data_IF_601614853641
#
_entry.id   IF_601614853641
#
_cell.length_a   1.000
_cell.length_b   1.000
_cell.length_c   1.000
_cell.angle_alpha   90.00
_cell.angle_beta   90.00
_cell.angle_gamma   90.00
#
_symmetry.space_group_name_H-M   'P 1'
#
loop_
_entity.id
_entity.type
_entity.pdbx_description
1 polymer ?
#
# COMPACT_ATOMS: atom_id res chain seq x y z
N UNK A 1 36.12 -12.62 30.38
CA UNK A 1 36.38 -12.39 29.28
C UNK A 1 35.71 -13.50 28.20
N UNK A 2 34.54 -13.47 27.99
CA UNK A 2 33.45 -14.26 27.37
C UNK A 2 32.97 -13.85 26.15
N UNK A 3 33.61 -14.53 25.13
CA UNK A 3 32.92 -13.68 23.36
C UNK A 3 31.87 -14.75 22.98
N UNK A 4 30.57 -14.04 22.75
CA UNK A 4 29.73 -14.32 22.49
C UNK A 4 30.00 -14.45 20.83
N UNK A 5 29.00 -15.49 20.40
CA UNK A 5 28.91 -15.94 19.15
C UNK A 5 27.70 -16.36 18.57
N UNK A 6 27.44 -14.94 17.67
CA UNK A 6 26.43 -15.01 17.13
C UNK A 6 26.12 -14.98 15.60
N UNK A 7 25.41 -15.13 14.96
CA UNK A 7 24.23 -15.37 13.47
C UNK A 7 25.19 -15.57 12.36
N UNK A 8 26.08 -16.50 12.65
CA UNK A 8 27.10 -17.15 11.45
C UNK A 8 26.33 -18.40 11.14
N UNK A 9 25.17 -19.19 12.08
CA UNK A 9 24.53 -20.71 11.77
C UNK A 9 23.98 -20.61 10.81
N UNK A 10 22.96 -19.76 10.53
CA UNK A 10 21.86 -20.03 9.62
C UNK A 10 22.31 -19.77 8.21
N UNK A 11 23.45 -19.06 7.68
CA UNK A 11 24.09 -19.58 6.27
C UNK A 11 25.21 -20.68 6.29
N UNK A 12 25.59 -21.19 7.59
CA UNK A 12 26.00 -22.36 7.79
C UNK A 12 24.66 -23.66 7.41
N UNK A 13 24.00 -23.15 8.06
CA UNK A 13 22.86 -24.42 8.19
C UNK A 13 22.37 -24.76 6.54
N UNK A 14 21.91 -23.16 6.04
CA UNK A 14 21.34 -23.51 4.52
C UNK A 14 22.66 -23.72 3.83
N UNK A 15 24.40 -23.29 3.93
CA UNK A 15 25.48 -23.90 3.10
C UNK A 15 26.01 -25.37 2.88
N UNK A 16 25.39 -26.12 4.57
CA UNK A 16 25.54 -27.57 5.01
C UNK A 16 24.86 -28.75 4.43
N UNK A 17 23.36 -27.97 4.18
CA UNK A 17 22.56 -28.22 3.64
C UNK A 17 22.82 -28.69 2.41
N UNK A 18 22.75 -27.54 1.61
CA UNK A 18 23.54 -28.30 0.40
C UNK A 18 24.75 -28.82 0.13
N UNK A 19 25.76 -28.96 1.12
CA UNK A 19 27.10 -29.53 0.80
C UNK A 19 27.42 -30.88 1.41
N UNK A 20 26.27 -31.38 2.11
CA UNK A 20 26.26 -32.68 3.15
C UNK A 20 25.06 -33.54 2.70
N UNK A 21 24.44 -33.29 1.22
CA UNK A 21 23.64 -34.41 1.07
C UNK A 21 24.38 -35.17 -0.56
N UNK A 22 24.78 -36.24 -0.31
CA UNK A 22 25.19 -37.11 -1.18
C UNK A 22 24.76 -36.96 -2.87
N UNK A 23 23.64 -36.29 -2.69
CA UNK A 23 22.83 -35.40 -4.15
C UNK A 23 22.53 -34.57 -3.81
N UNK A 24 23.09 -33.56 -4.74
CA UNK A 24 22.78 -31.95 -4.78
C UNK A 24 20.87 -32.16 -4.84
N UNK A 25 20.24 -31.64 -4.00
CA UNK A 25 18.76 -31.90 -4.30
C UNK A 25 18.85 -30.59 -5.11
N UNK A 26 18.06 -31.69 -6.48
CA UNK A 26 17.48 -30.42 -7.75
C UNK A 26 16.57 -29.65 -6.91
N UNK A 27 16.64 -28.05 -7.24
CA UNK A 27 15.76 -27.37 -6.55
C UNK A 27 14.01 -27.25 -6.60
N UNK A 28 13.60 -28.67 -7.72
CA UNK A 28 12.83 -29.00 -8.38
C UNK A 28 11.75 -29.76 -6.82
N UNK A 29 12.82 -30.64 -5.71
CA UNK A 29 12.81 -31.44 -4.26
C UNK A 29 12.28 -30.15 -3.33
N UNK A 30 12.57 -29.37 -3.34
CA UNK A 30 12.49 -28.21 -2.18
C UNK A 30 11.47 -27.79 -2.46
N UNK A 31 11.20 -27.30 -3.83
CA UNK A 31 9.48 -26.97 -4.39
C UNK A 31 8.61 -27.82 -4.27
N UNK A 32 8.66 -28.92 -4.20
CA UNK A 32 7.31 -29.92 -4.04
C UNK A 32 7.29 -30.48 -2.20
N UNK A 33 8.29 -29.38 -1.44
CA UNK A 33 7.97 -30.02 0.19
C UNK A 33 7.74 -28.82 0.90
N UNK A 34 7.20 -27.42 0.30
CA UNK A 34 7.03 -26.51 0.85
C UNK A 34 7.77 -26.00 1.91
N UNK A 35 9.10 -26.41 2.18
CA UNK A 35 9.49 -26.54 3.55
C UNK A 35 10.66 -25.34 3.87
N UNK A 36 10.76 -24.25 2.80
CA UNK A 36 11.04 -23.30 2.83
C UNK A 36 10.50 -22.33 3.58
N UNK A 37 9.12 -22.38 2.97
CA UNK A 37 7.87 -21.29 2.85
C UNK A 37 7.65 -21.53 4.59
N UNK A 38 7.66 -22.97 4.95
CA UNK A 38 6.93 -23.12 6.31
C UNK A 38 8.26 -22.60 7.23
N UNK A 39 9.53 -23.09 7.31
CA UNK A 39 10.52 -22.43 7.62
C UNK A 39 10.04 -20.85 7.77
N UNK A 40 10.06 -20.20 6.93
CA UNK A 40 9.97 -18.64 6.87
C UNK A 40 8.23 -18.16 7.33
N UNK A 41 7.55 -19.23 7.43
CA UNK A 41 6.38 -18.67 8.60
C UNK A 41 6.71 -19.05 9.89
N UNK A 42 7.33 -19.70 10.52
CA UNK A 42 8.21 -19.70 11.40
C UNK A 42 8.62 -18.65 11.97
N UNK A 43 9.42 -18.00 11.18
CA UNK A 43 10.11 -16.84 11.95
C UNK A 43 9.21 -15.29 11.46
N UNK A 44 8.33 -15.35 10.76
CA UNK A 44 7.57 -14.43 10.56
C UNK A 44 6.38 -14.91 12.12
N UNK A 45 6.24 -15.75 11.96
CA UNK A 45 4.82 -16.32 12.88
C UNK A 45 5.78 -15.99 15.08
N UNK A 46 6.89 -16.12 14.61
CA UNK A 46 7.96 -15.21 15.63
C UNK A 46 7.93 -14.27 16.24
N UNK A 47 8.37 -13.81 15.17
CA UNK A 47 8.58 -12.05 15.16
C UNK A 47 7.13 -11.41 15.35
N UNK A 48 5.94 -11.44 14.85
CA UNK A 48 4.65 -10.98 15.11
C UNK A 48 4.11 -11.34 16.63
N UNK A 49 4.67 -12.90 17.39
CA UNK A 49 4.12 -13.40 18.56
C UNK A 49 4.86 -12.62 19.67
N UNK A 50 6.01 -12.05 19.78
CA UNK A 50 7.22 -11.92 20.64
C UNK A 50 7.25 -10.11 20.26
N UNK A 51 6.84 -9.63 19.16
CA UNK A 51 7.35 -8.30 18.97
C UNK A 51 9.07 -8.11 19.09
N UNK A 52 9.66 -9.23 19.61
CA UNK A 52 11.18 -8.71 19.47
C UNK A 52 11.73 -8.18 18.45
N UNK A 53 12.35 -7.00 18.34
CA UNK A 53 13.47 -6.34 17.15
C UNK A 53 14.13 -7.77 16.81
N UNK A 54 14.63 -8.34 17.20
CA UNK A 54 16.07 -9.44 16.57
C UNK A 54 15.11 -10.24 16.26
N UNK A 55 14.11 -10.78 16.72
CA UNK A 55 13.19 -11.90 15.55
C UNK A 55 12.29 -11.47 14.66
N UNK A 56 11.90 -10.13 14.52
CA UNK A 56 11.91 -9.09 13.27
C UNK A 56 13.16 -8.90 12.13
N UNK A 57 14.03 -8.46 12.87
CA UNK A 57 15.13 -8.51 12.18
C UNK A 57 15.42 -9.90 11.62
N UNK A 58 15.51 -10.92 12.31
CA UNK A 58 15.88 -12.70 11.66
C UNK A 58 14.70 -13.05 10.26
N UNK A 59 13.52 -12.90 11.21
CA UNK A 59 12.53 -13.11 9.92
C UNK A 59 12.69 -11.83 8.78
N UNK A 60 12.94 -10.93 8.69
CA UNK A 60 13.50 -9.79 7.27
C UNK A 60 14.55 -10.44 6.86
N UNK A 61 15.62 -10.64 7.38
CA UNK A 61 17.04 -11.44 6.75
C UNK A 61 16.79 -13.25 5.97
N UNK A 62 15.82 -13.70 7.06
CA UNK A 62 15.37 -15.20 6.16
C UNK A 62 15.09 -14.61 5.07
N UNK A 63 13.82 -13.72 5.00
CA UNK A 63 12.73 -13.42 4.09
C UNK A 63 13.49 -13.16 2.48
N UNK A 64 14.42 -12.14 2.60
CA UNK A 64 15.63 -11.53 1.85
C UNK A 64 16.75 -12.74 1.31
N UNK A 65 17.05 -13.70 2.04
CA UNK A 65 17.63 -15.07 2.06
C UNK A 65 17.20 -16.15 0.88
N UNK A 66 15.75 -16.25 1.01
CA UNK A 66 14.68 -17.17 0.25
C UNK A 66 14.64 -16.24 -0.90
N UNK A 67 13.86 -15.31 -1.10
CA UNK A 67 13.87 -14.20 -1.84
C UNK A 67 15.06 -14.57 -3.24
N UNK A 68 15.99 -14.70 -2.83
CA UNK A 68 17.20 -14.60 -3.71
C UNK A 68 17.30 -16.09 -4.20
N UNK A 69 16.62 -16.87 -3.71
CA UNK A 69 16.61 -17.95 -4.51
C UNK A 69 15.18 -18.69 -5.28
N UNK A 70 14.16 -17.69 -4.77
CA UNK A 70 13.05 -18.01 -5.09
C UNK A 70 11.82 -16.53 -4.62
N UNK A 71 11.27 -15.88 -5.15
CA UNK A 71 10.41 -14.82 -4.13
C UNK A 71 9.11 -15.31 -4.09
N UNK A 72 8.96 -16.36 -5.10
CA UNK A 72 7.47 -16.94 -4.60
C UNK A 72 7.05 -17.90 -3.49
N UNK A 73 8.48 -18.40 -2.67
CA UNK A 73 8.43 -18.68 -1.64
C UNK A 73 7.95 -18.05 -0.37
N UNK A 74 8.66 -16.85 -0.59
CA UNK A 74 8.40 -15.63 0.70
C UNK A 74 6.57 -15.41 0.06
N UNK A 75 6.53 -15.37 -0.69
CA UNK A 75 4.81 -14.73 -1.31
C UNK A 75 3.58 -15.88 -0.58
N UNK A 76 4.36 -17.40 -1.02
CA UNK A 76 3.71 -17.83 -0.18
C UNK A 76 3.66 -18.30 1.08
N UNK A 77 4.82 -18.20 1.84
CA UNK A 77 4.61 -17.98 3.11
C UNK A 77 3.90 -16.73 3.80
N UNK A 78 3.74 -15.71 3.28
CA UNK A 78 3.00 -14.58 3.94
C UNK A 78 1.62 -14.91 3.72
N UNK A 79 1.21 -15.60 2.49
CA UNK A 79 -0.23 -15.90 2.03
C UNK A 79 -0.40 -16.42 3.09
N UNK A 80 0.33 -17.64 3.48
CA UNK A 80 -0.15 -18.72 4.50
C UNK A 80 -0.74 -18.27 5.99
N UNK A 81 0.38 -17.16 5.99
CA UNK A 81 0.20 -16.31 7.40
C UNK A 81 -0.99 -15.90 7.29
N UNK A 82 -0.96 -14.90 6.62
CA UNK A 82 -1.83 -13.96 5.98
C UNK A 82 -3.99 -15.02 6.52
N UNK A 83 -3.64 -16.15 5.97
CA UNK A 83 -4.95 -16.79 5.97
C UNK A 83 -5.42 -17.59 6.97
N UNK A 84 -3.75 -17.40 8.32
CA UNK A 84 -3.74 -18.45 9.32
C UNK A 84 -4.20 -17.45 10.44
N UNK A 85 -3.72 -16.53 10.38
CA UNK A 85 -4.32 -15.12 11.44
C UNK A 85 -5.38 -14.95 11.50
N UNK A 86 -6.15 -14.98 9.93
CA UNK A 86 -7.45 -14.78 9.91
C UNK A 86 -8.00 -12.71 10.02
N UNK A 87 -6.45 -12.36 9.58
CA UNK A 87 -6.09 -10.97 9.71
C UNK A 87 -7.42 -10.31 9.20
N UNK A 88 -7.78 -10.90 7.77
CA UNK A 88 -8.71 -10.02 6.74
C UNK A 88 -8.86 -11.16 6.07
N UNK A 89 -10.17 -10.75 4.82
CA UNK A 89 -10.78 -12.12 4.10
C UNK A 89 -9.79 -12.56 3.05
N UNK A 90 -9.96 -13.61 3.13
CA UNK A 90 -8.93 -14.22 2.35
C UNK A 90 -8.74 -13.71 0.74
N UNK A 91 -9.43 -13.26 -0.01
CA UNK A 91 -9.54 -12.51 -1.15
C UNK A 91 -8.93 -11.39 -1.20
N UNK A 92 -8.84 -10.58 -0.25
CA UNK A 92 -7.82 -9.52 0.44
C UNK A 92 -6.55 -9.50 0.69
N UNK A 93 -6.61 -10.70 1.62
CA UNK A 93 -5.84 -10.72 1.82
C UNK A 93 -4.63 -11.75 1.01
N UNK A 94 -5.27 -11.96 0.07
CA UNK A 94 -4.30 -13.23 -1.28
C UNK A 94 -4.29 -12.08 -2.32
N UNK A 95 -5.26 -10.91 -2.32
CA UNK A 95 -5.00 -10.23 -3.23
C UNK A 95 -4.08 -8.94 -2.83
N UNK A 96 -3.78 -8.75 -1.73
CA UNK A 96 -2.69 -7.90 -1.14
C UNK A 96 -1.37 -8.35 -1.05
N UNK A 97 -0.94 -9.90 -1.09
CA UNK A 97 0.40 -10.29 -0.97
C UNK A 97 0.58 -10.61 -2.88
N UNK A 98 -0.04 -10.65 -3.58
CA UNK A 98 0.23 -10.76 -4.86
C UNK A 98 0.50 -9.61 -5.61
N UNK A 99 -0.24 -8.07 -5.19
CA UNK A 99 -0.38 -6.93 -5.65
C UNK A 99 1.25 -6.21 -4.98
N UNK A 100 1.13 -6.14 -3.93
CA UNK A 100 1.79 -5.50 -3.00
C UNK A 100 3.38 -6.50 -2.59
N UNK A 101 3.26 -7.51 -2.28
CA UNK A 101 4.28 -8.69 -2.38
C UNK A 101 5.71 -8.44 -3.19
N UNK A 102 5.41 -8.37 -4.40
CA UNK A 102 6.77 -8.01 -5.22
C UNK A 102 7.60 -7.20 -5.34
N UNK A 103 6.64 -5.69 -4.95
CA UNK A 103 7.64 -4.85 -4.86
C UNK A 103 8.34 -4.55 -3.41
N UNK A 104 7.29 -4.96 -2.38
CA UNK A 104 7.79 -5.01 -0.92
C UNK A 104 9.03 -5.84 -0.88
N UNK A 105 9.18 -7.33 -1.28
CA UNK A 105 10.85 -8.26 -1.44
C UNK A 105 11.49 -7.63 -2.00
N UNK A 106 11.11 -6.60 -3.42
CA UNK A 106 12.62 -6.02 -4.18
C UNK A 106 13.28 -5.28 -3.21
N UNK A 107 12.51 -4.01 -2.25
CA UNK A 107 12.80 -3.31 -0.98
C UNK A 107 13.32 -3.96 -0.23
N UNK A 108 12.83 -5.00 0.58
CA UNK A 108 13.56 -6.00 1.12
C UNK A 108 14.73 -6.58 0.77
N UNK A 109 15.07 -7.17 -0.33
CA UNK A 109 16.20 -7.49 -0.72
C UNK A 109 17.21 -6.17 -1.60
N UNK A 110 17.32 -5.47 -1.65
CA UNK A 110 18.10 -3.44 -1.89
C UNK A 110 18.02 -3.48 0.02
N UNK A 111 17.16 -3.72 1.02
CA UNK A 111 17.61 -2.89 2.01
C UNK A 111 18.93 -4.13 2.92
N UNK A 112 19.64 -2.88 3.86
CA UNK A 112 20.82 -3.78 4.46
C UNK A 112 20.10 -3.75 5.68
N UNK A 113 19.38 -5.71 5.80
CA UNK A 113 18.84 -5.33 6.84
C UNK A 113 19.67 -5.72 8.27
N UNK A 114 21.27 -5.98 8.25
CA UNK A 114 22.12 -6.20 9.60
C UNK A 114 22.83 -4.66 10.07
N UNK A 115 22.03 -3.60 9.11
CA UNK A 115 22.49 -2.67 9.09
C UNK A 115 21.20 -1.69 9.92
N UNK A 116 20.88 -0.32 9.98
CA UNK A 116 19.97 0.63 10.56
C UNK A 116 18.36 -0.29 9.66
N UNK A 117 18.43 -0.46 8.57
CA UNK A 117 17.39 -0.41 7.21
C UNK A 117 16.34 -1.64 8.26
N UNK A 118 17.16 -2.39 8.93
CA UNK A 118 15.94 -3.89 9.10
C UNK A 118 14.95 -3.32 10.59
N UNK A 119 15.73 -2.52 11.39
CA UNK A 119 15.02 -1.66 12.31
C UNK A 119 14.15 -0.69 12.30
N UNK A 120 14.49 0.04 11.08
CA UNK A 120 13.55 0.84 10.52
C UNK A 120 12.50 -0.05 10.09
N UNK A 121 12.04 -0.78 9.11
CA UNK A 121 11.51 -1.67 8.84
C UNK A 121 10.36 -2.15 10.00
N UNK A 122 11.40 -3.10 11.10
CA UNK A 122 10.53 -3.43 11.87
C UNK A 122 10.03 -2.53 13.22
N UNK A 123 10.46 -1.39 13.14
CA UNK A 123 9.90 -0.10 14.16
C UNK A 123 8.64 0.17 13.33
N UNK A 124 8.76 0.26 12.07
CA UNK A 124 7.93 0.72 10.77
C UNK A 124 6.48 -0.29 10.73
N UNK A 125 6.56 -1.39 10.79
CA UNK A 125 5.26 -2.27 10.61
C UNK A 125 4.89 -3.06 11.87
N UNK A 126 5.58 -3.64 12.70
CA UNK A 126 5.30 -3.96 13.48
C UNK A 126 5.50 -3.28 15.05
N UNK A 127 6.43 -2.18 15.19
CA UNK A 127 6.65 -1.39 16.25
C UNK A 127 8.06 -2.41 17.35
N UNK A 128 8.19 -3.64 16.42
CA UNK A 128 9.52 -4.09 17.55
C UNK A 128 10.46 -3.73 17.69
N UNK A 129 11.07 -3.08 17.35
CA UNK A 129 12.23 -1.93 17.33
C UNK A 129 12.17 -0.61 17.75
N UNK A 130 12.75 0.23 18.58
CA UNK A 130 13.31 1.36 18.81
C UNK A 130 12.98 2.23 17.44
N UNK A 131 12.38 3.64 17.86
CA UNK A 131 12.44 4.59 16.61
C UNK A 131 13.79 4.52 15.97
N UNK A 132 14.51 4.88 15.29
CA UNK A 132 15.47 4.74 14.73
C UNK A 132 15.67 6.47 14.30
N UNK A 133 16.57 7.50 14.72
CA UNK A 133 16.98 8.78 14.21
C UNK A 133 17.21 8.91 12.64
N UNK A 134 15.99 9.87 12.00
CA UNK A 134 16.44 10.01 11.00
C UNK A 134 16.96 11.22 10.70
N UNK A 135 18.50 10.92 9.60
CA UNK A 135 19.64 12.30 9.91
C UNK A 135 19.27 12.84 8.19
N UNK A 136 18.63 13.90 8.24
CA UNK A 136 18.19 15.08 7.41
C UNK A 136 19.38 15.42 6.76
N UNK A 137 19.88 15.48 5.29
CA UNK A 137 20.89 16.48 4.96
C UNK A 137 20.58 18.19 5.63
N UNK A 138 21.28 18.89 5.35
CA UNK A 138 21.44 20.66 5.59
C UNK A 138 20.74 21.19 4.14
N UNK A 139 19.44 21.56 3.83
CA UNK A 139 19.32 22.48 2.71
C UNK A 139 19.93 23.42 2.49
N UNK A 140 20.75 23.66 1.22
CA UNK A 140 21.13 25.13 1.02
C UNK A 140 20.49 26.00 -0.16
N UNK A 141 20.22 27.28 0.33
CA UNK A 141 19.10 27.90 -0.03
C UNK A 141 20.28 28.68 -1.14
N UNK A 142 20.48 28.95 -2.61
CA UNK A 142 21.13 29.98 -3.45
C UNK A 142 21.71 30.97 -2.96
N UNK A 143 20.34 31.52 -2.28
CA UNK A 143 20.28 33.12 -2.09
C UNK A 143 20.13 32.92 -0.47
N UNK A 144 20.15 34.26 0.45
CA UNK A 144 20.23 34.34 2.09
C UNK A 144 18.51 34.87 1.67
N UNK A 145 17.52 34.19 3.03
CA UNK A 145 16.53 35.27 3.14
C UNK A 145 16.65 36.72 2.67
N UNK A 146 15.64 37.43 1.92
CA UNK A 146 15.25 38.51 2.05
C UNK A 146 14.78 39.53 3.38
N UNK A 147 15.71 40.92 3.74
CA UNK A 147 15.51 41.26 4.95
C UNK A 147 14.55 41.84 4.61
N UNK A 148 13.65 42.58 5.44
CA UNK A 148 12.47 43.53 5.35
C UNK A 148 11.25 43.56 4.07
N UNK A 149 10.86 41.83 4.11
CA UNK A 149 10.01 41.42 2.97
C UNK A 149 8.56 42.03 3.54
N UNK A 150 7.88 42.87 3.03
CA UNK A 150 6.66 43.54 2.69
C UNK A 150 5.33 42.71 2.27
N UNK A 151 4.68 42.34 2.58
CA UNK A 151 3.41 41.37 1.56
C UNK A 151 3.19 42.09 0.62
N UNK A 152 3.04 42.41 -0.74
CA UNK A 152 2.44 43.04 -1.63
C UNK A 152 1.19 43.40 -1.12
N UNK A 153 0.43 44.89 -1.49
CA UNK A 153 -0.56 45.29 -1.61
C UNK A 153 -1.89 44.59 -2.10
N UNK A 154 -2.89 44.58 -1.38
CA UNK A 154 -3.92 43.62 -1.99
C UNK A 154 -4.72 44.60 -3.20
N UNK A 155 -4.96 43.63 -3.81
CA UNK A 155 -4.92 44.21 -5.56
C UNK A 155 -6.60 44.31 -5.01
N UNK A 156 -7.81 44.23 -4.34
CA UNK A 156 -9.00 44.48 -3.84
C UNK A 156 -9.82 43.22 -4.69
N UNK A 157 -9.42 42.81 -6.20
CA UNK A 157 -10.07 42.02 -6.84
C UNK A 157 -10.09 40.82 -6.35
N UNK A 158 -10.90 40.02 -5.89
CA UNK A 158 -11.87 38.30 -5.73
C UNK A 158 -11.25 37.50 -6.66
N UNK A 159 -10.98 36.15 -6.36
CA UNK A 159 -11.67 34.83 -7.63
C UNK A 159 -12.05 33.98 -6.47
N UNK A 160 -12.80 32.96 -6.99
CA UNK A 160 -13.15 32.00 -6.74
C UNK A 160 -12.22 31.04 -7.02
N UNK A 161 -11.75 29.73 -5.89
CA UNK A 161 -10.60 28.43 -6.22
C UNK A 161 -11.66 27.85 -5.83
N UNK A 162 -11.54 26.63 -7.02
CA UNK A 162 -12.48 25.36 -6.21
C UNK A 162 -11.23 24.52 -6.30
N UNK A 163 -11.37 23.78 -4.46
CA UNK A 163 -10.41 23.05 -3.79
C UNK A 163 -11.08 21.54 -3.97
N UNK A 164 -10.36 20.62 -4.70
CA UNK A 164 -10.90 18.90 -4.61
C UNK A 164 -9.96 18.45 -4.34
N UNK A 165 -10.08 17.46 -3.46
CA UNK A 165 -9.07 16.35 -2.74
C UNK A 165 -10.06 15.16 -2.56
N UNK A 166 -9.41 13.71 -2.46
CA UNK A 166 -9.62 12.56 -1.86
C UNK A 166 -10.73 12.09 -2.75
N UNK A 167 -10.83 12.35 -4.29
CA UNK A 167 -11.74 12.17 -4.87
C UNK A 167 -12.68 10.45 -5.11
N UNK A 168 -11.83 10.03 -4.61
CA UNK A 168 -11.68 7.88 -4.30
C UNK A 168 -13.11 7.97 -5.30
N UNK A 169 -12.68 7.69 -6.77
CA UNK A 169 -13.93 7.43 -7.33
C UNK A 169 -13.78 5.66 -7.47
N UNK A 170 -15.07 5.31 -6.97
CA UNK A 170 -15.35 3.69 -7.83
C UNK A 170 -16.33 3.91 -8.67
N UNK A 171 -15.74 3.42 -9.63
CA UNK A 171 -16.28 2.86 -10.77
C UNK A 171 -17.03 1.26 -10.99
N UNK A 172 -16.15 0.77 -10.02
CA UNK A 172 -17.29 -0.63 -9.66
C UNK A 172 -18.30 -0.64 -8.64
N UNK A 173 -19.02 0.85 -8.25
CA UNK A 173 -19.59 1.22 -7.38
C UNK A 173 -20.79 0.51 -7.81
N UNK A 174 -21.57 -0.35 -6.98
CA UNK A 174 -23.08 -1.05 -7.53
C UNK A 174 -24.37 -0.51 -6.45
N UNK A 175 -25.40 0.38 -6.84
CA UNK A 175 -26.49 0.80 -6.15
C UNK A 175 -27.53 -0.70 -5.93
N UNK A 176 -27.48 -1.08 -4.44
CA UNK A 176 -28.20 -2.11 -3.82
C UNK A 176 -26.96 -2.87 -3.69
N UNK A 177 -26.01 -2.86 -3.86
CA UNK A 177 -24.98 -3.99 -3.48
C UNK A 177 -25.07 -4.09 -1.83
N UNK A 178 -24.20 -4.78 -0.92
CA UNK A 178 -24.06 -4.82 0.40
C UNK A 178 -23.44 -3.61 0.69
N UNK A 179 -23.52 -3.19 1.50
CA UNK A 179 -23.23 -2.02 1.73
C UNK A 179 -22.08 -1.82 3.24
N UNK A 180 -22.62 -3.14 4.27
CA UNK A 180 -21.89 -3.46 5.11
C UNK A 180 -21.09 -4.90 5.29
N UNK A 181 -19.86 -5.11 4.24
CA UNK A 181 -19.31 -6.22 4.36
C UNK A 181 -18.12 -6.20 5.09
N UNK A 182 -17.08 -7.31 4.64
CA UNK A 182 -16.35 -7.90 6.00
C UNK A 182 -14.90 -7.21 4.92
N UNK A 183 -15.33 -6.45 4.28
CA UNK A 183 -14.22 -6.20 3.24
C UNK A 183 -13.57 -4.47 3.78
N UNK A 184 -12.45 -3.89 3.41
CA UNK A 184 -12.15 -2.81 3.48
C UNK A 184 -13.12 -1.87 2.46
N UNK A 185 -13.31 -2.11 1.67
CA UNK A 185 -14.24 -1.22 0.33
C UNK A 185 -15.35 -2.68 0.36
N UNK A 186 -16.54 -1.62 0.32
CA UNK A 186 -17.84 -2.34 0.03
C UNK A 186 -19.05 -1.98 -1.41
N UNK A 187 -19.98 -1.77 -1.14
CA UNK A 187 -20.73 -1.72 -2.22
C UNK A 187 -20.52 -2.08 -3.75
N UNK A 188 -19.51 -3.08 -3.40
CA UNK A 188 -19.05 -3.86 -5.12
C UNK A 188 -19.88 -4.93 -5.41
N UNK A 189 -20.29 -5.73 -6.05
CA UNK A 189 -20.06 -7.22 -6.23
C UNK A 189 -19.25 -7.96 -6.43
N UNK A 190 -18.70 -8.28 -4.99
CA UNK A 190 -17.66 -9.62 -4.70
C UNK A 190 -18.40 -11.13 -4.66
N UNK A 191 -17.32 -11.99 -5.28
CA UNK A 191 -18.03 -13.50 -5.53
C UNK A 191 -18.54 -14.04 -4.37
N UNK A 192 -18.45 -13.76 -3.48
CA UNK A 192 -19.65 -13.85 -2.20
C UNK A 192 -20.82 -13.01 -1.40
N UNK A 193 -20.70 -12.09 -2.27
CA UNK A 193 -21.35 -11.37 -2.00
C UNK A 193 -22.86 -11.99 -1.75
N UNK A 194 -23.98 -11.55 -1.10
CA UNK A 194 -25.23 -11.82 -0.87
C UNK A 194 -26.23 -11.51 -1.98
N UNK A 195 -26.92 -12.81 -2.46
CA UNK A 195 -28.25 -12.56 -2.91
C UNK A 195 -28.83 -11.24 -2.48
N UNK A 196 -29.40 -11.05 -1.39
CA UNK A 196 -29.95 -9.68 -0.75
C UNK A 196 -29.24 -9.04 0.23
N UNK A 197 -28.71 -7.90 0.06
CA UNK A 197 -28.12 -6.98 0.80
C UNK A 197 -28.93 -6.90 1.91
N UNK A 198 -28.38 -6.77 3.28
CA UNK A 198 -28.65 -6.40 4.65
C UNK A 198 -28.65 -5.30 4.46
N UNK A 199 -27.67 -4.64 3.89
CA UNK A 199 -27.53 -2.85 4.20
C UNK A 199 -27.12 -2.62 2.59
N UNK A 200 -28.70 -2.63 1.86
CA UNK A 200 -28.38 -1.67 0.37
C UNK A 200 -27.81 -0.88 0.28
N UNK A 201 -26.52 -0.42 -0.89
CA UNK A 201 -25.86 0.88 -0.73
C UNK A 201 -26.88 1.91 -1.32
N UNK A 202 -26.70 2.88 -1.40
CA UNK A 202 -27.66 4.02 -1.87
C UNK A 202 -26.79 4.56 -2.75
N UNK A 203 -28.17 5.28 -3.68
CA UNK A 203 -28.07 5.92 -4.73
C UNK A 203 -26.35 6.59 -5.10
N UNK A 204 -26.17 7.35 -3.82
CA UNK A 204 -25.29 8.67 -3.85
C UNK A 204 -24.17 8.46 -3.63
N UNK A 205 -23.97 6.70 -2.63
CA UNK A 205 -22.74 6.57 -1.75
C UNK A 205 -23.11 6.29 -0.32
N UNK A 206 -22.54 5.40 0.16
CA UNK A 206 -22.54 4.67 1.55
C UNK A 206 -21.43 5.01 2.42
N UNK A 207 -21.53 4.74 3.64
CA UNK A 207 -20.24 5.09 4.62
C UNK A 207 -19.64 4.14 4.68
N UNK A 208 -19.31 3.44 3.82
CA UNK A 208 -17.93 2.06 4.12
C UNK A 208 -17.85 1.82 2.42
N UNK A 209 -17.68 2.85 1.58
CA UNK A 209 -18.01 2.37 0.19
C UNK A 209 -17.34 4.15 -0.28
N UNK A 210 -16.74 3.84 -1.36
CA UNK A 210 -16.16 5.19 -1.98
C UNK A 210 -17.06 5.74 -3.08
N UNK A 211 -16.34 6.93 -3.62
CA UNK A 211 -18.10 7.83 -4.20
C UNK A 211 -18.00 7.05 -5.54
N UNK A 212 -19.83 6.96 -6.10
CA UNK A 212 -19.72 6.28 -7.35
C UNK A 212 -19.51 7.51 -8.01
N UNK A 213 -19.56 7.41 -9.42
CA UNK A 213 -19.02 8.44 -10.14
C UNK A 213 -20.35 9.21 -10.33
N UNK A 214 -21.30 9.43 -10.34
CA UNK A 214 -22.54 9.51 -10.35
C UNK A 214 -22.62 10.98 -9.15
N UNK A 215 -21.93 10.63 -7.77
CA UNK A 215 -21.78 11.99 -6.95
C UNK A 215 -21.09 12.64 -7.15
N UNK A 216 -19.81 12.59 -7.92
CA UNK A 216 -18.77 13.89 -8.35
C UNK A 216 -19.24 14.28 -9.93
N UNK A 217 -20.42 13.50 -10.77
CA UNK A 217 -20.99 14.65 -11.47
C UNK A 217 -21.98 15.65 -11.32
N UNK A 218 -22.65 14.64 -10.00
CA UNK A 218 -23.58 16.04 -9.69
C UNK A 218 -23.26 17.20 -8.47
N UNK A 219 -21.95 17.02 -7.65
CA UNK A 219 -20.82 18.31 -7.71
C UNK A 219 -20.76 19.00 -8.30
N UNK A 220 -20.14 18.46 -9.86
CA UNK A 220 -19.91 19.65 -10.22
C UNK A 220 -20.62 20.39 -11.16
N UNK A 221 -21.95 19.81 -11.25
CA UNK A 221 -22.93 20.72 -11.82
C UNK A 221 -24.02 21.65 -10.42
N UNK A 222 -23.37 21.46 -9.54
CA UNK A 222 -23.77 22.22 -8.10
C UNK A 222 -22.63 23.37 -8.40
N UNK A 223 -21.81 23.36 -8.33
CA UNK A 223 -20.47 23.99 -8.15
C UNK A 223 -20.85 25.38 -8.67
N UNK A 224 -21.28 25.54 -10.20
CA UNK A 224 -21.26 27.08 -10.80
C UNK A 224 -22.56 27.73 -10.32
N UNK A 225 -23.56 26.93 -9.17
CA UNK A 225 -24.60 27.41 -9.10
C UNK A 225 -24.08 28.64 -7.82
N UNK A 226 -22.93 28.38 -6.89
CA UNK A 226 -22.85 28.81 -6.03
C UNK A 226 -21.59 29.99 -6.00
N UNK A 227 -20.39 29.33 -6.90
CA UNK A 227 -19.55 30.11 -6.95
C UNK A 227 -18.97 30.31 -8.56
N UNK A 228 -18.61 31.77 -9.20
CA UNK A 228 -17.43 31.80 -10.50
C UNK A 228 -16.03 31.47 -9.93
N UNK A 229 -16.08 29.83 -10.70
CA UNK A 229 -14.34 29.33 -10.09
C UNK A 229 -13.77 30.03 -11.28
N UNK A 230 -12.21 30.44 -10.80
CA UNK A 230 -11.28 31.10 -11.95
C UNK A 230 -10.33 30.05 -12.35
N UNK A 231 -10.31 28.49 -11.74
CA UNK A 231 -9.62 27.27 -11.59
C UNK A 231 -9.74 26.50 -10.46
N UNK A 232 -9.22 25.51 -10.69
CA UNK A 232 -9.35 24.64 -9.86
C UNK A 232 -8.20 23.81 -9.25
N UNK A 233 -8.16 23.65 -8.20
CA UNK A 233 -7.07 22.21 -7.91
C UNK A 233 -7.29 21.40 -7.11
N UNK A 234 -6.91 20.09 -7.98
CA UNK A 234 -7.12 18.71 -7.01
C UNK A 234 -6.26 18.64 -6.38
N UNK A 235 -6.36 17.67 -4.92
CA UNK A 235 -4.82 16.85 -4.42
C UNK A 235 -4.46 15.67 -4.32
N UNK A 236 -5.36 15.16 -5.67
CA UNK A 236 -4.85 13.62 -5.77
C UNK A 236 -6.33 13.08 -4.77
N UNK A 237 -5.43 11.45 -4.32
CA UNK A 237 -6.26 10.27 -4.45
C UNK A 237 -7.76 10.31 -4.77
N UNK A 238 -7.22 9.83 -6.20
CA UNK A 238 -8.15 9.91 -6.88
C UNK A 238 -8.79 8.23 -7.04
N UNK A 239 -8.14 6.84 -7.12
CA UNK A 239 -8.35 5.40 -7.17
C UNK A 239 -9.23 5.37 -5.59
N UNK A 240 -9.77 4.55 -5.76
CA UNK A 240 -10.38 3.74 -4.73
C UNK A 240 -9.79 3.02 -3.52
N UNK A 241 -10.15 2.65 -2.78
CA UNK A 241 -9.57 1.82 -1.66
C UNK A 241 -9.59 0.15 -2.10
N UNK A 242 -9.69 -0.25 -3.11
CA UNK A 242 -9.67 -1.49 -3.24
C UNK A 242 -8.31 -2.04 -3.67
N UNK A 243 -7.18 -1.58 -3.24
CA UNK A 243 -5.72 -1.97 -3.40
C UNK A 243 -5.32 -3.11 -3.68
N UNK A 244 -6.35 -4.28 -3.20
CA UNK A 244 -5.80 -5.49 -3.46
C UNK A 244 -6.44 -5.98 -4.50
N UNK A 245 -7.16 -5.12 -5.36
CA UNK A 245 -7.39 -5.98 -6.99
C UNK A 245 -6.76 -5.09 -7.89
N UNK A 246 -5.68 -3.71 -7.24
CA UNK A 246 -5.69 -3.06 -8.14
C UNK A 246 -4.05 -3.32 -8.55
N UNK A 247 -4.07 -2.96 -10.17
CA UNK A 247 -2.80 -2.67 -11.02
C UNK A 247 -2.80 -1.23 -11.48
N UNK A 248 -1.80 -1.62 -12.36
CA UNK A 248 -1.16 0.27 -12.87
C UNK A 248 -2.24 -0.12 -14.06
N UNK A 249 -2.93 -0.50 -14.68
CA UNK A 249 -4.10 -0.72 -15.40
C UNK A 249 -5.14 -0.10 -15.19
N UNK A 250 -5.17 -0.90 -14.07
CA UNK A 250 -6.86 -0.04 -13.31
C UNK A 250 -6.84 1.11 -12.45
N UNK A 251 -6.04 1.34 -12.26
CA UNK A 251 -5.72 2.67 -11.60
C UNK A 251 -5.50 4.09 -12.40
N UNK A 252 -4.71 3.92 -14.00
CA UNK A 252 -5.02 4.66 -15.44
C UNK A 252 -5.98 4.95 -15.79
N UNK A 253 -7.20 3.71 -15.82
CA UNK A 253 -8.72 3.73 -16.34
C UNK A 253 -9.29 4.28 -15.24
N UNK A 254 -9.10 4.96 -13.70
CA UNK A 254 -10.05 5.26 -12.99
C UNK A 254 -9.93 7.28 -13.00
N UNK A 255 -8.37 6.86 -12.71
CA UNK A 255 -7.42 8.66 -13.75
C UNK A 255 -8.80 8.90 -14.56
N UNK A 256 -8.31 8.03 -16.12
CA UNK A 256 -9.06 8.78 -16.86
C UNK A 256 -10.58 9.11 -16.55
N UNK A 257 -11.46 8.24 -15.88
CA UNK A 257 -12.75 8.51 -15.78
C UNK A 257 -13.16 9.74 -15.09
N UNK A 258 -11.97 9.88 -13.72
CA UNK A 258 -11.95 10.77 -12.95
C UNK A 258 -11.83 12.03 -13.85
N UNK A 259 -10.68 12.43 -14.18
CA UNK A 259 -10.07 13.29 -15.07
C UNK A 259 -11.58 13.92 -16.22
N UNK A 260 -11.74 12.84 -17.30
CA UNK A 260 -12.91 13.23 -17.88
C UNK A 260 -14.33 14.01 -17.08
N UNK A 261 -14.39 13.28 -16.15
CA UNK A 261 -15.97 14.30 -15.77
C UNK A 261 -15.52 15.61 -14.94
N UNK A 262 -13.80 15.41 -15.21
CA UNK A 262 -13.72 16.72 -14.24
C UNK A 262 -13.66 17.76 -15.57
N UNK A 263 -13.05 17.70 -16.69
CA UNK A 263 -12.92 18.53 -18.04
C UNK A 263 -14.56 18.50 -18.44
N UNK A 264 -15.32 17.26 -18.55
CA UNK A 264 -16.87 17.99 -18.80
C UNK A 264 -17.48 18.74 -17.83
N UNK A 265 -17.37 18.05 -16.22
CA UNK A 265 -18.08 19.08 -15.60
C UNK A 265 -17.50 20.63 -15.48
N UNK A 266 -16.34 21.07 -15.40
CA UNK A 266 -15.39 22.54 -15.14
C UNK A 266 -15.66 22.67 -16.33
N UNK A 267 -16.04 24.14 -16.18
CA UNK A 267 -15.61 25.34 -17.58
C UNK A 267 -14.03 25.65 -17.45
N UNK A 268 -13.39 25.27 -16.32
CA UNK A 268 -11.83 25.98 -16.19
C UNK A 268 -10.82 25.06 -15.58
N UNK A 269 -9.39 25.40 -15.93
CA UNK A 269 -8.40 24.41 -15.73
C UNK A 269 -8.35 23.97 -14.44
N UNK A 270 -8.04 22.40 -14.13
CA UNK A 270 -7.72 22.19 -13.10
C UNK A 270 -6.56 21.53 -13.08
N UNK A 271 -5.79 22.39 -11.77
CA UNK A 271 -4.41 22.00 -11.40
C UNK A 271 -4.30 20.54 -10.58
N UNK A 272 -3.61 19.62 -11.18
CA UNK A 272 -3.91 18.45 -10.19
C UNK A 272 -2.29 17.96 -9.23
N UNK A 273 -2.44 17.54 -8.43
CA UNK A 273 -0.90 16.78 -7.79
C UNK A 273 -1.61 15.50 -7.33
N UNK A 274 -0.31 14.31 -7.34
CA UNK A 274 -0.13 13.29 -7.04
C UNK A 274 -0.47 12.70 -5.77
N UNK A 275 -1.79 11.94 -5.17
CA UNK A 275 -2.17 11.51 -4.27
C UNK A 275 -1.18 10.10 -3.82
N UNK A 276 -1.49 10.06 -2.53
CA UNK A 276 -0.71 8.12 -2.80
C UNK A 276 -1.44 7.22 -2.94
N UNK A 277 -2.65 7.09 -3.35
CA UNK A 277 -3.68 6.34 -4.00
C UNK A 277 -3.55 5.73 -5.73
N UNK A 278 -2.81 7.38 -6.40
CA UNK A 278 -2.33 7.04 -7.99
C UNK A 278 -1.57 5.86 -8.47
N UNK A 279 -0.85 5.24 -7.55
CA UNK A 279 -0.40 4.03 -7.82
C UNK A 279 -0.98 2.56 -7.74
N UNK A 280 -0.65 2.21 -8.89
CA UNK A 280 -0.49 0.06 -9.15
C UNK A 280 0.65 -0.46 -9.02
N UNK A 281 1.02 -1.07 -7.97
CA UNK A 281 0.44 -1.39 -6.35
C UNK A 281 0.36 0.26 -5.87
N UNK A 282 -0.32 0.43 -4.30
CA UNK A 282 -0.24 1.56 -3.74
C UNK A 282 0.67 1.38 -2.47
#
# INVERSE_FOLDING_TARGET
MRIRVPTVILSLVVASAVYAAPVTPNPSHLEKRGWAADQLEKLFTKAISTLECGACVAALVGAKDIAYLNKNWVLSAVTGLCKQFKIMPEDVCTGLVYSQGPVLINAVMQANLLSGDGKIICHQILGACPAQGVTSGALSFPKPKPVNIQPPTHSGNLIDVLHLSDWHVDNEYVVGAEGDCNRPLCCRKYADSPLNPKRPASTWGDYKCDSPIKLGVDLLKFVPKVANISFSILTGDVPPHDIWLQTKESVVIVEEIAYNTMQEGLATKVYPTVGNHETGPV
#
